data_IF_447782771831
#
_entry.id   IF_447782771831
#
_cell.length_a   1.000
_cell.length_b   1.000
_cell.length_c   1.000
_cell.angle_alpha   90.00
_cell.angle_beta   90.00
_cell.angle_gamma   90.00
#
_symmetry.space_group_name_H-M   'P 1'
#
loop_
_entity.id
_entity.type
_entity.pdbx_description
1 polymer ?
#
# COMPACT_ATOMS: atom_id res chain seq x y z
N UNK A 1 6.46 -33.81 -18.97
CA UNK A 1 5.88 -33.33 -17.75
C UNK A 1 4.85 -33.97 -17.72
N UNK A 2 5.17 -34.38 -16.32
CA UNK A 2 3.52 -34.77 -15.23
C UNK A 2 3.06 -33.24 -15.22
N UNK A 3 2.22 -33.35 -15.67
CA UNK A 3 1.41 -31.77 -15.13
C UNK A 3 0.82 -31.91 -13.78
N UNK A 4 1.00 -30.78 -13.18
CA UNK A 4 0.81 -30.46 -11.92
C UNK A 4 -0.32 -30.21 -11.54
N UNK A 5 -0.95 -30.93 -11.06
CA UNK A 5 -2.44 -31.22 -10.24
C UNK A 5 -2.50 -29.66 -10.09
N UNK A 6 -3.61 -28.39 -10.25
CA UNK A 6 -3.87 -27.57 -10.23
C UNK A 6 -3.88 -27.40 -8.40
N UNK A 7 -2.91 -26.58 -7.89
CA UNK A 7 -3.41 -26.15 -6.29
C UNK A 7 -5.25 -25.81 -6.04
N UNK A 8 -5.63 -26.29 -5.33
CA UNK A 8 -7.65 -25.87 -5.25
C UNK A 8 -7.73 -25.03 -3.70
N UNK A 9 -6.92 -25.66 -2.67
CA UNK A 9 -6.76 -24.60 -1.78
C UNK A 9 -5.24 -24.49 -1.18
N UNK A 10 -4.81 -23.01 -0.36
CA UNK A 10 -4.14 -22.80 0.36
C UNK A 10 -4.35 -22.06 1.38
N UNK A 11 -3.74 -22.16 2.97
CA UNK A 11 -3.64 -21.87 4.21
C UNK A 11 -2.69 -21.70 4.38
N UNK A 12 -2.66 -20.23 5.17
CA UNK A 12 -1.62 -19.69 5.18
C UNK A 12 -1.82 -18.64 6.89
N UNK A 13 -0.73 -18.16 7.32
CA UNK A 13 -1.13 -17.45 8.63
C UNK A 13 -1.72 -16.12 8.06
N UNK A 14 -2.75 -15.57 8.62
CA UNK A 14 -3.59 -14.24 8.71
C UNK A 14 -2.67 -13.36 8.21
N UNK A 15 -2.65 -12.66 7.49
CA UNK A 15 -2.23 -11.37 6.81
C UNK A 15 -1.88 -10.21 7.24
N UNK A 16 -0.74 -9.11 7.16
CA UNK A 16 -0.67 -7.68 7.22
C UNK A 16 -0.81 -6.84 6.42
N UNK A 17 -1.94 -6.14 6.30
CA UNK A 17 -1.80 -4.98 5.40
C UNK A 17 -0.83 -3.63 5.51
N UNK A 18 0.46 -3.62 5.08
CA UNK A 18 1.58 -2.80 5.69
C UNK A 18 1.10 -1.07 4.80
N UNK A 19 -0.07 -1.16 4.07
CA UNK A 19 -0.66 0.43 2.74
C UNK A 19 -1.41 0.57 3.22
N UNK A 20 -2.59 1.01 3.64
CA UNK A 20 -3.93 0.79 3.89
C UNK A 20 -4.45 2.43 3.85
N UNK A 21 -5.36 2.88 2.75
CA UNK A 21 -6.49 4.18 3.32
C UNK A 21 -7.93 4.08 3.36
N UNK A 22 -8.02 4.28 4.61
CA UNK A 22 -9.69 4.12 5.21
C UNK A 22 -10.63 5.15 4.91
N UNK A 23 -9.90 6.47 4.57
CA UNK A 23 -10.28 7.78 4.66
C UNK A 23 -11.09 8.10 6.52
N UNK A 24 -12.36 8.88 6.50
CA UNK A 24 -13.05 8.98 7.69
C UNK A 24 -14.38 9.70 7.35
N UNK A 25 -15.74 9.34 8.08
CA UNK A 25 -16.78 9.55 8.75
C UNK A 25 -17.70 8.16 7.87
N UNK A 26 -18.43 8.58 7.15
CA UNK A 26 -19.32 7.34 6.34
C UNK A 26 -18.71 6.86 6.07
N UNK A 27 -17.29 7.24 5.25
CA UNK A 27 -16.42 6.50 4.47
C UNK A 27 -15.82 4.89 5.31
N UNK A 28 -15.90 5.04 6.78
CA UNK A 28 -14.55 4.15 7.61
C UNK A 28 -16.17 2.94 7.61
N UNK A 29 -17.17 3.27 7.47
CA UNK A 29 -18.59 1.63 7.73
C UNK A 29 -18.53 1.43 6.47
N UNK A 30 -18.18 2.09 5.66
CA UNK A 30 -17.98 1.17 4.05
C UNK A 30 -16.86 0.49 3.65
N UNK A 31 -15.68 0.67 4.22
CA UNK A 31 -14.83 0.21 4.00
C UNK A 31 -13.59 -1.09 4.89
N UNK A 32 -13.81 -0.43 6.25
CA UNK A 32 -13.30 -1.38 6.95
C UNK A 32 -13.82 -2.42 7.06
N UNK A 33 -14.55 -2.87 7.30
CA UNK A 33 -15.08 -4.73 6.68
C UNK A 33 -14.35 -4.92 6.13
N UNK A 34 -14.18 -4.96 5.00
CA UNK A 34 -13.06 -5.51 3.99
C UNK A 34 -11.40 -5.58 4.26
N UNK A 35 -11.09 -5.26 4.91
CA UNK A 35 -10.15 -5.16 5.59
C UNK A 35 -9.98 -5.65 6.38
N UNK A 36 -10.52 -5.88 7.36
CA UNK A 36 -11.04 -6.38 8.81
C UNK A 36 -11.12 -7.92 8.34
N UNK A 37 -12.06 -8.26 7.19
CA UNK A 37 -11.84 -9.82 6.98
C UNK A 37 -10.82 -10.46 6.82
N UNK A 38 -9.73 -9.77 6.08
CA UNK A 38 -8.68 -10.34 5.64
C UNK A 38 -7.79 -10.34 6.38
N UNK A 39 -7.09 -9.09 6.59
CA UNK A 39 -6.38 -9.07 7.71
C UNK A 39 -6.13 -8.85 8.97
N UNK A 40 -5.10 -9.27 9.66
CA UNK A 40 -5.00 -8.96 11.09
C UNK A 40 -5.20 -7.80 11.18
N UNK A 41 -3.95 -7.27 10.86
CA UNK A 41 -3.37 -5.76 11.11
C UNK A 41 -3.07 -4.98 9.77
N UNK A 42 -3.43 -3.52 9.83
CA UNK A 42 -3.10 -2.48 8.77
C UNK A 42 -2.26 -1.14 9.18
N UNK A 43 -1.35 -0.88 8.39
CA UNK A 43 -0.73 0.55 8.74
C UNK A 43 -1.65 1.45 7.81
N UNK A 44 -1.93 2.53 8.73
CA UNK A 44 -2.92 3.09 8.28
C UNK A 44 -2.43 4.57 7.88
N UNK A 45 -2.99 5.08 6.76
CA UNK A 45 -2.42 6.08 6.24
C UNK A 45 -2.72 7.63 6.52
N UNK A 46 -2.34 8.19 6.87
CA UNK A 46 -2.75 9.47 7.69
C UNK A 46 -2.82 10.65 7.00
N UNK A 47 -3.06 10.54 5.52
CA UNK A 47 -3.80 11.23 4.53
C UNK A 47 -5.10 12.10 4.41
N UNK A 48 -5.35 12.63 5.60
CA UNK A 48 -7.28 12.74 5.89
C UNK A 48 -6.91 14.56 5.37
N UNK A 49 -8.01 14.92 5.67
CA UNK A 49 -8.58 16.24 5.35
C UNK A 49 -8.97 16.61 6.98
N UNK A 50 -7.96 17.56 7.47
CA UNK A 50 -6.79 17.72 7.83
C UNK A 50 -6.41 16.43 7.74
N UNK A 51 -4.66 16.53 7.71
CA UNK A 51 -3.79 15.23 7.81
C UNK A 51 -3.75 14.70 9.34
N UNK A 52 -3.26 13.44 9.83
CA UNK A 52 -3.04 13.36 11.09
C UNK A 52 -1.70 13.51 11.23
N UNK A 53 -1.25 14.84 12.12
CA UNK A 53 0.03 15.51 12.28
C UNK A 53 0.45 15.34 13.49
N UNK A 54 -0.56 14.43 15.00
CA UNK A 54 -0.05 14.33 15.81
C UNK A 54 -0.58 13.02 16.36
N UNK A 55 -0.11 12.60 17.61
CA UNK A 55 -0.28 11.53 18.56
C UNK A 55 -1.59 11.81 18.81
N UNK A 56 -2.43 12.72 19.14
CA UNK A 56 -3.84 12.73 19.83
C UNK A 56 -4.73 12.24 18.84
N UNK A 57 -4.65 13.17 17.39
CA UNK A 57 -5.51 12.48 16.07
C UNK A 57 -4.66 11.82 15.93
N UNK A 58 -3.87 10.51 15.86
CA UNK A 58 -3.55 9.57 15.45
C UNK A 58 -4.56 8.46 16.66
N UNK A 59 -4.72 8.34 17.66
CA UNK A 59 -4.94 7.87 19.08
C UNK A 59 -7.10 8.00 18.17
N UNK A 60 -6.82 9.21 18.22
CA UNK A 60 -8.68 9.56 17.94
C UNK A 60 -9.15 9.13 16.62
N UNK A 61 -7.96 9.12 15.83
CA UNK A 61 -8.31 8.12 14.44
C UNK A 61 -8.98 7.00 14.59
N UNK A 62 -7.47 6.70 14.89
CA UNK A 62 -7.72 4.62 15.82
C UNK A 62 -9.10 4.30 16.35
N UNK A 63 -9.90 5.40 17.06
CA UNK A 63 -10.68 5.21 18.03
C UNK A 63 -12.03 4.89 16.96
N UNK A 64 -11.84 5.70 16.04
CA UNK A 64 -12.94 5.84 14.64
C UNK A 64 -13.07 4.39 14.04
N UNK A 65 -11.58 3.92 13.69
CA UNK A 65 -11.38 2.89 12.57
C UNK A 65 -11.92 1.42 13.60
N UNK A 66 -11.74 1.84 15.05
CA UNK A 66 -12.01 0.29 15.88
C UNK A 66 -13.89 0.36 15.59
N UNK A 67 -14.30 1.48 15.71
CA UNK A 67 -15.80 1.72 16.22
C UNK A 67 -16.63 1.07 14.46
N UNK A 68 -15.73 1.31 13.87
CA UNK A 68 -16.05 0.75 12.29
C UNK A 68 -16.24 -1.04 12.38
N UNK A 69 -14.86 -1.47 12.59
CA UNK A 69 -14.87 -2.62 12.85
C UNK A 69 -16.17 -3.60 13.27
N UNK A 70 -16.42 -4.78 12.28
CA UNK A 70 -17.55 -5.49 12.34
C UNK A 70 -17.63 -6.11 13.71
N UNK A 71 -18.76 -6.38 15.01
CA UNK A 71 -18.32 -7.21 15.97
C UNK A 71 -17.95 -8.64 15.74
N UNK A 72 -16.89 -9.34 16.30
CA UNK A 72 -16.59 -10.21 16.31
C UNK A 72 -15.13 -10.92 15.31
N UNK A 73 -15.22 -9.68 14.70
CA UNK A 73 -13.69 -9.17 13.69
C UNK A 73 -12.28 -8.73 14.74
N UNK A 74 -11.32 -9.28 14.89
CA UNK A 74 -10.20 -8.82 15.38
C UNK A 74 -9.74 -8.09 14.06
N UNK A 75 -9.29 -7.08 14.22
CA UNK A 75 -8.40 -5.78 13.46
C UNK A 75 -7.58 -5.16 14.36
N UNK A 76 -6.42 -4.87 13.82
CA UNK A 76 -5.70 -4.02 14.59
C UNK A 76 -5.11 -2.69 13.99
N UNK A 77 -5.70 -1.58 13.72
CA UNK A 77 -5.49 -0.63 12.97
C UNK A 77 -3.77 -0.20 13.84
N UNK A 78 -2.91 -0.20 12.68
CA UNK A 78 -1.41 0.43 12.84
C UNK A 78 -1.34 2.04 12.76
N UNK A 79 -1.07 2.49 13.36
CA UNK A 79 -1.55 4.52 13.13
C UNK A 79 0.08 4.91 13.06
N UNK A 80 -0.18 5.83 12.05
CA UNK A 80 0.75 6.56 11.41
C UNK A 80 0.74 8.37 11.64
N UNK A 81 1.68 9.03 11.66
CA UNK A 81 1.59 10.65 11.08
C UNK A 81 1.98 10.88 9.66
N UNK A 82 1.40 12.45 9.54
CA UNK A 82 2.04 12.82 8.77
C UNK A 82 3.38 14.06 8.46
N UNK A 83 4.16 13.61 7.61
CA UNK A 83 5.16 14.07 7.77
C UNK A 83 4.94 15.56 7.41
N UNK A 84 5.33 16.10 7.38
CA UNK A 84 5.08 18.04 6.81
C UNK A 84 6.60 18.52 7.21
N UNK A 85 6.65 19.89 6.55
CA UNK A 85 7.65 20.49 7.10
C UNK A 85 7.63 21.64 8.59
N UNK A 86 6.66 21.27 8.97
CA UNK A 86 6.54 21.73 10.49
C UNK A 86 6.47 20.48 11.55
N UNK A 87 6.36 19.72 11.28
CA UNK A 87 6.55 18.60 12.16
C UNK A 87 7.55 18.55 13.21
N UNK A 88 7.26 18.70 14.60
CA UNK A 88 8.30 18.75 15.16
C UNK A 88 8.67 17.29 15.90
N UNK A 89 10.19 17.85 16.20
CA UNK A 89 10.81 16.57 16.65
C UNK A 89 10.33 16.04 18.19
N UNK A 90 10.05 17.19 18.44
CA UNK A 90 9.19 16.56 20.11
C UNK A 90 8.07 15.95 19.71
N UNK A 91 7.59 15.61 18.57
CA UNK A 91 5.58 15.22 18.12
C UNK A 91 6.52 13.96 17.97
N UNK A 92 7.82 13.24 17.86
CA UNK A 92 8.35 11.81 17.26
C UNK A 92 7.88 11.13 19.04
N UNK A 93 8.57 11.26 19.97
CA UNK A 93 8.60 11.00 20.93
C UNK A 93 7.19 10.40 21.66
N UNK A 94 6.02 12.12 21.58
CA UNK A 94 4.68 11.64 22.18
C UNK A 94 3.97 10.78 20.62
N UNK A 95 4.34 10.78 19.84
CA UNK A 95 4.11 9.49 18.63
C UNK A 95 4.03 8.27 19.19
N UNK A 96 5.73 7.36 19.55
CA UNK A 96 5.96 6.51 20.19
C UNK A 96 4.88 5.94 20.92
N UNK A 97 4.95 7.06 21.87
CA UNK A 97 4.44 6.70 23.38
C UNK A 97 2.87 6.13 23.19
N UNK A 98 2.29 6.58 22.01
CA UNK A 98 0.51 6.60 21.73
C UNK A 98 0.64 5.36 20.97
N UNK A 99 1.86 4.60 20.56
CA UNK A 99 1.83 3.64 19.54
C UNK A 99 1.58 3.46 18.22
N UNK A 100 2.04 4.97 17.65
CA UNK A 100 2.03 5.12 16.27
C UNK A 100 3.11 4.53 15.93
N UNK A 101 3.14 3.75 14.44
CA UNK A 101 4.28 2.43 14.10
C UNK A 101 4.95 3.40 13.33
N UNK A 102 4.77 4.27 12.62
CA UNK A 102 6.03 5.14 11.31
C UNK A 102 5.26 6.55 11.30
N UNK A 103 5.90 7.48 10.34
CA UNK A 103 5.26 8.38 9.97
C UNK A 103 5.52 8.27 8.20
N UNK A 104 4.72 8.84 7.45
CA UNK A 104 4.53 9.16 6.18
C UNK A 104 5.12 9.93 5.45
N UNK A 105 5.90 10.62 4.54
CA UNK A 105 6.51 10.88 3.92
C UNK A 105 5.53 10.82 2.80
N UNK A 106 5.08 12.26 2.20
CA UNK A 106 4.27 12.53 0.70
C UNK A 106 5.45 13.82 0.33
N UNK A 107 5.74 13.81 -0.51
CA UNK A 107 6.06 15.15 -1.73
C UNK A 107 4.46 15.94 -1.60
N UNK A 108 5.03 17.11 -1.59
CA UNK A 108 3.69 18.12 -1.76
C UNK A 108 3.25 18.01 -3.24
N UNK A 109 2.02 17.86 -3.20
CA UNK A 109 1.35 17.49 -4.71
C UNK A 109 1.63 16.56 -5.40
N UNK A 110 2.23 15.09 -4.71
CA UNK A 110 2.40 14.29 -5.03
C UNK A 110 1.28 13.15 -5.65
N UNK A 111 0.16 13.22 -5.04
CA UNK A 111 -1.21 11.98 -4.84
C UNK A 111 -2.22 12.91 -4.34
N UNK A 112 -3.09 12.25 -4.39
CA UNK A 112 -4.89 12.74 -3.76
C UNK A 112 -3.94 12.88 -2.02
N UNK A 113 -4.54 14.18 -1.79
CA UNK A 113 -4.55 14.99 -0.16
C UNK A 113 -3.03 15.09 0.25
N UNK A 114 -2.17 15.45 -0.51
CA UNK A 114 -0.89 15.44 -0.22
C UNK A 114 -0.16 16.88 -0.57
N UNK A 115 -1.37 17.98 -0.25
CA UNK A 115 -1.07 19.04 -0.33
C UNK A 115 -0.22 19.76 0.92
N UNK A 116 -0.78 19.29 2.24
CA UNK A 116 0.43 19.27 3.57
C UNK A 116 1.72 18.89 3.36
N UNK A 117 1.84 17.98 1.91
CA UNK A 117 3.34 17.21 1.78
C UNK A 117 4.23 18.13 1.96
N UNK A 118 5.69 17.59 2.11
CA UNK A 118 6.89 18.31 2.40
C UNK A 118 6.78 18.45 0.86
N UNK A 119 7.73 19.97 0.92
CA UNK A 119 7.94 21.09 0.11
C UNK A 119 9.42 20.58 0.07
N UNK A 120 10.57 20.68 0.62
CA UNK A 120 11.69 20.52 1.14
C UNK A 120 12.36 19.11 2.04
N UNK A 121 12.74 18.27 1.74
CA UNK A 121 13.18 17.01 2.41
C UNK A 121 14.20 17.58 3.47
N UNK A 122 15.10 18.23 3.04
CA UNK A 122 16.28 18.66 4.11
C UNK A 122 15.61 19.49 5.26
N UNK A 123 14.00 20.34 5.26
CA UNK A 123 13.34 20.74 6.48
C UNK A 123 12.65 19.98 7.30
N UNK A 124 12.73 18.66 7.29
CA UNK A 124 12.55 17.46 7.99
C UNK A 124 13.57 16.79 8.32
N UNK A 125 14.64 16.96 8.67
CA UNK A 125 16.32 16.85 8.57
C UNK A 125 15.96 16.54 10.22
N UNK A 126 15.42 17.23 11.24
CA UNK A 126 15.74 16.98 12.93
C UNK A 126 14.54 16.08 13.04
N UNK A 127 13.13 16.09 12.63
CA UNK A 127 12.62 15.61 12.79
C UNK A 127 12.74 13.38 12.43
N UNK A 128 13.07 13.56 11.07
CA UNK A 128 14.05 12.24 10.58
C UNK A 128 15.24 12.01 11.83
N UNK A 129 15.91 12.78 12.35
CA UNK A 129 17.02 12.23 13.14
C UNK A 129 16.26 12.13 14.55
N UNK A 130 15.73 12.78 14.68
CA UNK A 130 14.22 12.11 16.19
C UNK A 130 13.86 10.56 15.96
N UNK A 131 12.77 10.19 14.69
CA UNK A 131 12.67 9.13 14.06
C UNK A 131 13.73 8.10 14.18
N UNK A 132 14.64 8.07 14.01
CA UNK A 132 16.02 7.65 13.37
C UNK A 132 16.33 6.74 15.18
N UNK A 133 16.64 7.95 16.16
CA UNK A 133 16.68 7.66 17.08
C UNK A 133 15.96 7.00 18.21
N UNK A 134 14.24 6.96 17.97
CA UNK A 134 13.56 6.87 18.15
C UNK A 134 12.93 5.35 17.82
N UNK A 135 13.92 4.90 16.52
CA UNK A 135 13.47 3.61 15.67
C UNK A 135 12.28 3.49 15.31
N UNK A 136 11.43 4.50 14.95
CA UNK A 136 10.41 4.82 14.26
C UNK A 136 10.37 5.16 13.11
N UNK A 137 9.79 4.32 11.89
CA UNK A 137 10.15 4.12 10.69
C UNK A 137 9.95 5.01 9.63
N UNK A 138 10.05 5.27 8.79
CA UNK A 138 10.05 6.61 7.58
C UNK A 138 9.06 5.63 6.65
N UNK A 139 7.96 5.85 5.83
CA UNK A 139 6.80 5.59 4.89
C UNK A 139 7.08 6.66 3.71
N UNK A 140 7.75 6.03 2.46
CA UNK A 140 7.80 6.73 1.62
C UNK A 140 6.70 6.50 0.00
N UNK A 141 6.36 7.90 -0.09
CA UNK A 141 5.98 8.24 -1.39
C UNK A 141 7.07 8.23 -2.26
N UNK A 142 7.86 7.86 -2.97
CA UNK A 142 9.22 8.20 -3.64
C UNK A 142 8.39 8.69 -5.16
N UNK A 143 8.23 9.66 -5.52
CA UNK A 143 7.81 10.60 -6.46
C UNK A 143 8.15 11.58 -6.48
N UNK A 144 8.82 12.51 -7.55
CA UNK A 144 9.57 13.51 -7.71
C UNK A 144 8.15 14.49 -7.95
N UNK A 145 7.95 15.82 -7.85
CA UNK A 145 6.39 16.20 -8.21
C UNK A 145 7.52 17.52 -9.77
N UNK A 146 7.91 17.74 -9.80
CA UNK A 146 8.52 18.85 -10.86
C UNK A 146 7.70 18.05 -12.07
N UNK A 147 7.00 19.22 -12.66
CA UNK A 147 6.55 19.24 -14.20
C UNK A 147 7.36 18.70 -15.17
N UNK A 148 8.14 18.77 -15.20
CA UNK A 148 8.99 18.79 -16.22
C UNK A 148 9.75 17.56 -16.12
N UNK A 149 9.78 16.52 -15.41
CA UNK A 149 9.71 14.97 -15.26
C UNK A 149 8.75 14.37 -15.42
N UNK A 150 9.19 13.50 -16.49
CA UNK A 150 7.95 12.49 -17.37
C UNK A 150 7.43 11.77 -15.79
N UNK A 151 5.90 11.80 -15.73
CA UNK A 151 4.84 11.02 -14.67
C UNK A 151 5.67 9.60 -14.61
N UNK A 152 5.88 8.80 -15.61
CA UNK A 152 6.68 7.06 -15.59
C UNK A 152 8.05 6.90 -14.97
N UNK A 153 8.61 8.38 -15.16
CA UNK A 153 10.39 8.47 -14.53
C UNK A 153 10.41 9.46 -13.22
N UNK A 154 9.21 9.93 -12.63
CA UNK A 154 8.99 10.72 -11.24
C UNK A 154 9.63 9.15 -10.30
N UNK A 155 9.21 7.99 -10.02
CA UNK A 155 9.85 6.75 -8.93
C UNK A 155 11.52 7.10 -9.18
N UNK A 156 11.78 6.72 -10.56
CA UNK A 156 13.36 6.49 -11.01
C UNK A 156 14.07 7.95 -10.14
N UNK A 157 13.53 8.71 -10.35
CA UNK A 157 14.27 10.04 -10.26
C UNK A 157 14.68 10.73 -8.67
N UNK A 158 13.49 10.24 -8.30
CA UNK A 158 13.06 10.52 -6.84
C UNK A 158 14.50 9.24 -6.04
N UNK A 159 14.23 7.87 -6.16
CA UNK A 159 15.65 7.24 -5.68
C UNK A 159 16.92 7.91 -6.43
N UNK A 160 17.22 8.65 -7.18
CA UNK A 160 18.63 9.22 -7.48
C UNK A 160 18.61 10.16 -6.70
N UNK A 161 17.64 11.70 -6.72
CA UNK A 161 17.99 12.70 -6.11
C UNK A 161 17.93 13.02 -4.37
N UNK A 162 16.44 12.04 -4.11
CA UNK A 162 15.87 11.95 -2.70
C UNK A 162 16.37 10.81 -1.95
N UNK A 163 16.07 9.73 -2.03
CA UNK A 163 16.17 8.57 -1.61
C UNK A 163 17.76 8.12 -1.34
N UNK A 164 18.66 8.34 -2.43
CA UNK A 164 20.02 7.60 -1.84
C UNK A 164 20.85 8.64 -1.61
N UNK A 165 20.62 9.76 -1.13
CA UNK A 165 21.06 11.27 0.06
C UNK A 165 20.46 11.10 1.55
N UNK A 166 18.92 10.76 1.71
CA UNK A 166 18.52 10.56 2.54
C UNK A 166 18.70 9.40 3.51
N UNK A 167 19.43 8.24 2.72
CA UNK A 167 20.01 6.90 3.41
C UNK A 167 21.49 7.01 3.32
N UNK A 168 21.72 7.91 2.88
CA UNK A 168 23.88 8.06 3.28
C UNK A 168 23.06 9.20 4.55
N UNK A 169 22.33 10.59 4.85
CA UNK A 169 22.40 11.20 5.53
C UNK A 169 22.01 10.34 7.04
N UNK A 170 20.78 9.26 7.06
CA UNK A 170 20.15 8.49 8.21
C UNK A 170 20.72 7.30 7.89
N UNK A 171 22.02 6.69 7.83
CA UNK A 171 22.23 5.35 7.72
C UNK A 171 21.14 4.38 8.40
N UNK A 172 20.90 4.58 9.72
CA UNK A 172 19.76 3.45 10.41
C UNK A 172 18.34 4.02 10.73
N UNK A 173 18.28 4.71 10.01
CA UNK A 173 16.69 5.59 9.98
C UNK A 173 15.75 3.99 9.18
N UNK A 174 15.01 3.09 9.77
CA UNK A 174 14.21 2.42 8.75
C UNK A 174 13.34 3.28 7.79
N UNK A 175 13.72 2.48 6.73
CA UNK A 175 12.84 2.74 5.62
C UNK A 175 11.98 2.37 4.57
N UNK A 176 10.31 2.48 4.47
CA UNK A 176 9.81 1.75 3.52
C UNK A 176 9.23 2.31 2.77
N UNK A 177 9.89 1.70 1.44
CA UNK A 177 9.89 2.39 0.00
C UNK A 177 8.36 1.68 0.19
N UNK A 178 7.73 2.60 -0.10
CA UNK A 178 6.13 2.14 -0.52
C UNK A 178 5.42 2.10 -1.67
N UNK A 179 4.73 0.73 -2.31
CA UNK A 179 3.87 1.09 -3.39
C UNK A 179 4.73 0.95 -4.57
N UNK A 180 5.79 0.12 -4.48
CA UNK A 180 6.89 0.81 -5.77
C UNK A 180 6.78 0.35 -6.99
N UNK A 181 7.30 0.59 -8.29
CA UNK A 181 6.80 0.37 -9.54
C UNK A 181 7.56 -0.09 -10.39
N UNK A 182 8.60 0.47 -10.36
CA UNK A 182 10.01 0.11 -11.31
C UNK A 182 10.50 -0.50 -11.25
N UNK A 183 11.65 -1.15 -11.86
CA UNK A 183 12.71 -2.34 -12.09
C UNK A 183 13.80 -1.54 -10.62
N UNK A 184 14.25 -0.34 -11.25
CA UNK A 184 14.92 0.90 -10.33
C UNK A 184 14.64 0.48 -9.13
N UNK A 185 13.32 0.52 -8.30
CA UNK A 185 12.81 0.65 -7.07
C UNK A 185 13.64 -0.84 -6.43
N UNK A 186 13.48 -1.94 -7.39
CA UNK A 186 13.90 -3.55 -6.61
C UNK A 186 15.16 -3.14 -6.69
N UNK A 187 15.73 -3.16 -7.73
CA UNK A 187 17.45 -2.80 -7.30
C UNK A 187 17.66 -2.13 -6.01
N UNK A 188 17.47 -0.99 -6.08
CA UNK A 188 17.31 -0.08 -5.21
C UNK A 188 17.40 -0.90 -3.54
N UNK A 189 16.02 -1.59 -3.66
CA UNK A 189 16.06 -2.03 -2.23
C UNK A 189 16.71 -3.57 -1.97
N UNK A 190 16.73 -4.28 -2.97
CA UNK A 190 17.74 -5.08 -2.71
C UNK A 190 19.29 -4.63 -2.18
N UNK A 191 19.64 -3.65 -3.25
CA UNK A 191 21.18 -3.41 -2.72
C UNK A 191 21.26 -2.42 -1.17
N UNK A 192 19.85 -1.65 -0.98
CA UNK A 192 20.33 -1.16 0.52
C UNK A 192 20.27 -1.98 1.30
N UNK A 193 21.12 -1.47 2.65
CA UNK A 193 21.19 -2.40 3.84
C UNK A 193 20.06 -2.96 4.48
N UNK A 194 19.79 -3.45 5.68
CA UNK A 194 18.90 -4.05 6.58
C UNK A 194 18.07 -2.87 6.80
N UNK A 195 18.30 -2.02 6.40
CA UNK A 195 16.71 -0.87 7.08
C UNK A 195 15.98 -0.43 6.15
N UNK A 196 16.03 -1.32 5.09
CA UNK A 196 15.35 -0.34 3.86
C UNK A 196 14.53 -1.83 3.47
N UNK A 197 13.19 -1.60 3.27
CA UNK A 197 11.73 -2.49 3.02
C UNK A 197 11.51 -1.83 2.16
N UNK A 198 10.51 -2.37 1.04
CA UNK A 198 9.51 -1.83 0.06
C UNK A 198 8.12 -2.38 0.21
N UNK A 199 6.67 -1.94 -0.21
CA UNK A 199 5.75 -2.48 -0.35
C UNK A 199 5.30 -3.08 -1.81
N UNK A 200 4.91 -3.56 -2.09
CA UNK A 200 4.16 -3.76 -3.34
C UNK A 200 2.77 -4.65 -3.56
N UNK A 201 2.02 -3.33 -4.29
CA UNK A 201 0.26 -3.51 -4.33
C UNK A 201 0.36 -4.64 -5.54
N UNK A 202 -0.83 -5.44 -5.31
CA UNK A 202 -1.70 -6.26 -5.88
C UNK A 202 -1.67 -5.99 -7.68
N UNK A 203 -2.50 -4.28 -7.74
CA UNK A 203 -2.08 -3.66 -8.96
C UNK A 203 -1.51 -4.06 -9.59
N UNK A 204 0.01 -3.56 -9.12
CA UNK A 204 1.31 -3.33 -9.73
C UNK A 204 2.27 -4.89 -9.84
N UNK A 205 1.08 -5.87 -9.27
CA UNK A 205 1.82 -7.14 -9.78
C UNK A 205 0.93 -7.22 -10.99
N UNK A 206 0.00 -7.12 -10.96
CA UNK A 206 -1.39 -8.02 -12.05
C UNK A 206 -1.07 -7.05 -13.49
N UNK A 207 -0.83 -5.62 -13.35
CA UNK A 207 -1.17 -4.82 -14.13
C UNK A 207 -0.08 -3.68 -14.90
N UNK A 208 0.51 -3.81 -15.90
CA UNK A 208 1.22 -2.53 -16.56
C UNK A 208 0.20 -1.40 -17.29
N UNK A 209 0.91 -0.48 -17.64
CA UNK A 209 0.20 0.54 -18.05
C UNK A 209 -1.04 0.51 -19.16
N UNK A 210 -1.21 -0.42 -20.11
CA UNK A 210 -2.13 -0.52 -21.11
C UNK A 210 -3.32 -0.72 -20.24
N UNK A 211 -3.27 -1.75 -18.76
CA UNK A 211 -4.84 -1.82 -18.19
C UNK A 211 -5.64 -0.10 -18.02
N UNK A 212 -4.61 0.90 -18.09
CA UNK A 212 -5.06 2.15 -18.20
C UNK A 212 -5.75 2.42 -19.32
N UNK A 213 -5.59 2.24 -20.25
CA UNK A 213 -6.02 2.37 -22.01
C UNK A 213 -6.76 1.76 -22.83
N UNK A 214 -6.53 0.22 -22.11
CA UNK A 214 -6.93 -0.36 -22.76
C UNK A 214 -8.51 -0.99 -22.20
N UNK A 215 -9.25 -1.46 -22.51
CA UNK A 215 -10.71 -1.94 -22.59
C UNK A 215 -10.59 -3.43 -22.45
N UNK A 216 -11.39 -4.52 -21.79
CA UNK A 216 -10.84 -5.68 -21.48
C UNK A 216 -11.13 -6.80 -23.28
N UNK A 217 -11.54 -5.98 -24.19
CA UNK A 217 -11.71 -6.88 -25.30
C UNK A 217 -10.25 -5.83 -26.41
N UNK A 218 -9.27 -5.48 -25.31
CA UNK A 218 -8.11 -5.11 -26.14
C UNK A 218 -8.06 -3.52 -27.00
N UNK A 219 -9.62 -3.23 -27.30
CA UNK A 219 -9.89 -1.75 -27.53
C UNK A 219 -9.16 -0.98 -27.18
N UNK A 220 -9.57 0.59 -27.60
CA UNK A 220 -9.00 1.91 -27.01
C UNK A 220 -10.31 2.41 -26.07
N UNK A 221 -9.56 2.06 -24.80
CA UNK A 221 -10.55 3.02 -23.86
C UNK A 221 -9.77 3.38 -22.35
N UNK A 222 -10.94 4.69 -21.70
CA UNK A 222 -9.68 5.19 -20.77
C UNK A 222 -10.66 4.03 -19.05
N UNK A 223 -10.22 3.50 -18.61
CA UNK A 223 -10.17 2.85 -17.30
C UNK A 223 -9.93 3.75 -15.73
N UNK A 224 -10.37 4.19 -15.78
CA UNK A 224 -9.80 5.06 -14.42
C UNK A 224 -10.14 4.74 -12.71
N UNK A 225 -10.65 3.22 -13.14
CA UNK A 225 -10.19 3.13 -11.91
C UNK A 225 -9.25 2.09 -11.67
N UNK A 226 -8.37 2.06 -12.95
CA UNK A 226 -7.20 1.49 -12.68
C UNK A 226 -5.74 2.71 -12.81
N UNK A 227 -6.40 3.79 -12.37
CA UNK A 227 -5.65 5.09 -12.87
C UNK A 227 -4.86 5.24 -11.08
N UNK A 228 -4.17 5.16 -10.80
CA UNK A 228 -2.73 5.10 -9.61
C UNK A 228 -2.08 5.77 -9.59
N UNK A 229 -1.28 6.43 -8.25
CA UNK A 229 0.18 7.07 -8.31
C UNK A 229 0.57 6.68 -7.05
N UNK A 230 1.80 5.99 -7.34
CA UNK A 230 2.40 5.99 -8.76
C UNK A 230 1.85 5.50 -9.53
N UNK A 231 2.01 5.81 -11.11
CA UNK A 231 1.48 5.08 -12.15
C UNK A 231 1.58 3.57 -12.50
N UNK A 232 0.67 2.78 -13.05
CA UNK A 232 1.32 1.80 -13.77
C UNK A 232 2.51 1.58 -14.78
N UNK A 233 3.62 1.16 -14.70
CA UNK A 233 4.81 1.40 -15.55
C UNK A 233 4.50 0.34 -16.56
N UNK A 234 5.84 0.11 -17.24
CA UNK A 234 5.98 -0.53 -18.76
C UNK A 234 5.83 -2.43 -18.19
N UNK A 235 5.66 -3.48 -19.12
CA UNK A 235 5.63 -4.38 -18.78
C UNK A 235 7.14 -4.97 -18.09
N UNK A 236 8.25 -4.76 -18.38
CA UNK A 236 9.35 -4.68 -17.79
C UNK A 236 9.58 -4.34 -16.39
N UNK A 237 8.85 -3.25 -15.92
CA UNK A 237 9.40 -2.87 -14.26
C UNK A 237 7.98 -3.99 -13.75
N UNK A 238 7.05 -3.91 -14.58
CA UNK A 238 5.69 -5.32 -13.27
C UNK A 238 6.80 -6.92 -13.41
N UNK A 239 7.44 -7.23 -14.08
CA UNK A 239 8.43 -8.21 -13.82
C UNK A 239 9.32 -8.49 -12.96
N UNK A 240 9.58 -7.19 -13.15
CA UNK A 240 10.83 -7.01 -11.70
C UNK A 240 10.31 -7.00 -10.73
N UNK A 241 8.44 -6.31 -10.35
CA UNK A 241 7.96 -6.34 -9.39
C UNK A 241 8.03 -7.83 -8.66
N UNK A 242 7.03 -8.44 -9.75
CA UNK A 242 6.73 -9.68 -9.83
C UNK A 242 8.01 -10.87 -9.30
N UNK A 243 9.50 -10.81 -9.78
CA UNK A 243 10.52 -11.59 -9.59
C UNK A 243 10.22 -11.15 -8.28
N UNK A 244 10.76 -9.83 -7.76
CA UNK A 244 11.10 -9.08 -6.46
C UNK A 244 9.90 -9.77 -5.18
N UNK A 245 9.06 -9.79 -5.70
CA UNK A 245 7.58 -10.19 -4.69
C UNK A 245 8.20 -12.32 -4.57
N UNK A 246 8.11 -12.17 -5.48
CA UNK A 246 8.11 -13.83 -5.91
C UNK A 246 9.58 -14.98 -5.32
N UNK A 247 10.72 -14.34 -5.32
CA UNK A 247 11.94 -15.07 -4.97
C UNK A 247 12.25 -15.50 -3.23
N UNK A 248 11.19 -15.13 -2.55
CA UNK A 248 11.45 -15.29 -1.40
C UNK A 248 12.62 -14.77 -0.59
N UNK A 249 13.13 -13.36 -0.85
CA UNK A 249 14.04 -12.23 -0.28
C UNK A 249 13.04 -11.51 0.50
N UNK A 250 13.37 -11.11 2.00
CA UNK A 250 12.30 -10.60 2.99
C UNK A 250 12.21 -9.46 2.86
N UNK A 251 12.93 -8.03 2.12
CA UNK A 251 12.94 -7.16 2.23
C UNK A 251 11.69 -6.42 1.18
N UNK A 252 10.78 -7.22 0.63
CA UNK A 252 9.40 -7.00 -0.09
C UNK A 252 8.16 -7.59 0.58
N UNK A 253 6.96 -6.84 0.70
CA UNK A 253 6.12 -7.58 1.34
C UNK A 253 4.95 -6.73 1.28
N UNK A 254 3.61 -7.27 1.71
CA UNK A 254 2.39 -6.51 1.00
C UNK A 254 1.83 -5.33 1.61
N UNK A 255 1.53 -4.63 0.87
CA UNK A 255 0.97 -3.18 1.10
C UNK A 255 0.18 -3.00 0.09
N UNK A 256 -1.55 -2.89 0.07
CA UNK A 256 -2.48 -2.79 -0.92
C UNK A 256 -3.02 -1.85 -1.49
N UNK A 257 -2.59 -0.39 -1.00
CA UNK A 257 -2.56 0.91 -1.36
C UNK A 257 -3.71 1.11 -1.75
N UNK A 258 -4.66 0.23 -0.90
CA UNK A 258 -6.10 -0.01 -1.18
C UNK A 258 -6.74 1.49 -1.16
N UNK A 259 -7.31 2.19 -2.16
CA UNK A 259 -7.84 4.00 -1.61
C UNK A 259 -9.16 4.09 -1.89
N UNK A 260 -9.75 3.83 -1.40
CA UNK A 260 -11.17 4.56 -1.60
C UNK A 260 -11.56 5.93 -2.48
N UNK A 261 -12.43 5.78 -3.31
CA UNK A 261 -12.92 7.20 -3.58
C UNK A 261 -14.30 6.90 -4.11
N UNK A 262 -15.39 7.86 -4.19
CA UNK A 262 -16.25 7.86 -5.09
C UNK A 262 -16.38 7.57 -6.74
N UNK A 263 -17.37 6.63 -7.05
CA UNK A 263 -16.97 6.28 -8.74
C UNK A 263 -16.57 7.73 -9.52
N UNK A 264 -17.79 8.60 -9.30
CA UNK A 264 -17.84 9.96 -9.79
C UNK A 264 -16.62 10.72 -9.70
N UNK A 265 -15.91 10.66 -8.73
CA UNK A 265 -14.85 11.40 -8.41
C UNK A 265 -13.57 11.14 -9.39
N UNK A 266 -13.20 9.60 -9.46
CA UNK A 266 -13.20 8.56 -10.49
C UNK A 266 -13.20 8.78 -11.90
N UNK A 267 -14.28 8.94 -12.42
CA UNK A 267 -15.03 9.36 -13.66
C UNK A 267 -14.96 10.78 -13.95
N UNK A 268 -14.63 11.52 -13.50
CA UNK A 268 -14.25 13.17 -13.54
C UNK A 268 -13.12 13.36 -14.31
N UNK A 269 -13.41 14.65 -15.04
CA UNK A 269 -11.80 15.02 -16.06
C UNK A 269 -10.99 15.23 -15.04
N UNK A 270 -10.93 15.36 -13.49
CA UNK A 270 -9.84 15.65 -12.79
C UNK A 270 -9.10 14.49 -11.98
N UNK A 271 -9.69 13.28 -12.02
CA UNK A 271 -10.00 11.76 -11.51
C UNK A 271 -8.93 11.79 -10.16
N UNK A 272 -9.30 11.20 -9.51
CA UNK A 272 -8.89 10.59 -8.19
C UNK A 272 -7.74 9.72 -8.79
N UNK A 273 -6.29 9.98 -7.75
CA UNK A 273 -5.58 8.89 -7.90
C UNK A 273 -5.88 7.77 -6.94
N UNK A 274 -5.86 6.15 -7.19
CA UNK A 274 -6.25 5.34 -5.92
C UNK A 274 -7.22 4.21 -6.87
N UNK A 275 -6.63 2.69 -6.24
CA UNK A 275 -7.63 1.43 -6.82
C UNK A 275 -7.56 1.46 -5.33
N UNK A 276 -9.21 0.84 -5.47
CA UNK A 276 -9.96 0.11 -4.69
C UNK A 276 -9.63 -1.13 -4.04
N UNK A 277 -9.16 -2.04 -3.13
CA UNK A 277 -8.53 -3.73 -3.80
C UNK A 277 -8.80 -3.92 -2.14
N UNK A 278 -8.89 -3.83 -1.45
CA UNK A 278 -9.42 -3.67 0.19
C UNK A 278 -10.56 -5.20 0.13
N UNK A 279 -11.67 -5.04 -1.33
CA UNK A 279 -12.85 -6.23 -1.08
C UNK A 279 -12.14 -7.73 -1.07
N UNK A 280 -11.16 -7.86 -1.94
CA UNK A 280 -10.36 -9.04 -2.48
C UNK A 280 -9.00 -9.22 -2.78
N UNK A 281 -8.45 -8.24 -1.97
CA UNK A 281 -7.02 -7.69 -1.75
C UNK A 281 -6.13 -9.63 -1.97
N UNK A 282 -6.08 -10.04 -1.09
CA UNK A 282 -5.93 -10.96 -0.60
C UNK A 282 -5.90 -12.38 -2.08
N UNK A 283 -7.13 -12.11 -3.21
CA UNK A 283 -7.53 -12.80 -3.86
C UNK A 283 -6.74 -12.62 -5.06
N UNK A 284 -6.45 -11.01 -5.37
CA UNK A 284 -5.35 -10.64 -6.26
C UNK A 284 -3.80 -10.90 -6.04
N UNK A 285 -3.59 -11.15 -4.62
CA UNK A 285 -1.85 -11.29 -4.42
C UNK A 285 -1.85 -12.94 -5.26
N UNK A 286 -3.34 -13.96 -4.39
CA UNK A 286 -3.07 -15.12 -5.13
C UNK A 286 -3.10 -15.48 -6.77
N UNK A 287 -4.02 -14.40 -7.12
CA UNK A 287 -3.77 -14.65 -9.10
C UNK A 287 -2.25 -14.19 -9.20
N UNK A 288 -2.05 -13.42 -8.84
CA UNK A 288 -0.35 -12.54 -9.18
C UNK A 288 0.46 -13.67 -9.23
N UNK A 289 0.72 -14.38 -7.65
CA UNK A 289 1.79 -15.17 -7.37
C UNK A 289 1.53 -16.86 -7.76
N UNK A 290 0.11 -16.92 -7.90
CA UNK A 290 -0.05 -18.08 -8.85
C UNK A 290 0.22 -18.31 -10.60
N UNK A 291 -0.46 -16.62 -10.81
CA UNK A 291 0.39 -16.90 -12.72
C UNK A 291 1.77 -17.23 -12.87
N UNK A 292 2.57 -17.14 -11.91
CA UNK A 292 4.34 -17.51 -12.00
C UNK A 292 4.65 -18.60 -11.44
N UNK A 293 3.73 -19.76 -11.05
CA UNK A 293 3.32 -20.81 -9.94
C UNK A 293 4.29 -20.62 -9.03
N UNK A 294 4.13 -19.57 -7.61
CA UNK A 294 4.84 -19.08 -6.35
C UNK A 294 3.76 -18.80 -5.46
N UNK A 295 2.82 -19.58 -5.74
CA UNK A 295 1.55 -19.69 -4.44
C UNK A 295 2.89 -19.61 -3.05
N UNK A 296 4.00 -20.75 -2.99
CA UNK A 296 4.19 -21.22 -1.61
C UNK A 296 5.08 -20.01 -1.34
N UNK A 297 5.49 -18.41 -2.16
CA UNK A 297 5.77 -17.83 -1.56
C UNK A 297 4.93 -16.72 -1.01
N UNK A 298 3.75 -16.92 -1.18
CA UNK A 298 2.81 -15.70 -0.96
C UNK A 298 2.42 -15.69 0.83
N UNK A 299 3.14 -16.71 1.32
CA UNK A 299 2.74 -16.75 3.00
C UNK A 299 3.98 -15.77 3.38
N UNK A 300 5.27 -16.21 3.26
CA UNK A 300 6.49 -15.12 3.40
C UNK A 300 5.91 -13.27 3.38
N UNK A 301 5.46 -13.61 1.85
CA UNK A 301 5.62 -12.14 1.65
C UNK A 301 4.26 -11.27 1.90
N UNK A 302 3.18 -12.08 1.89
CA UNK A 302 1.76 -11.46 2.89
C UNK A 302 1.95 -11.67 4.60
N UNK A 303 2.22 -12.52 5.14
CA UNK A 303 2.01 -12.83 6.67
C UNK A 303 3.69 -12.20 7.33
N UNK A 304 4.84 -13.08 6.94
CA UNK A 304 5.93 -12.69 7.63
C UNK A 304 6.82 -11.04 7.43
N UNK A 305 7.30 -11.11 5.83
CA UNK A 305 8.70 -10.29 5.93
C UNK A 305 7.94 -9.06 6.46
N UNK A 306 6.75 -8.05 6.56
CA UNK A 306 6.47 -6.85 6.95
C UNK A 306 6.53 -7.04 8.32
N UNK A 307 6.10 -7.48 9.11
CA UNK A 307 6.20 -8.25 10.81
C UNK A 307 7.80 -8.35 11.22
N UNK A 308 8.53 -8.89 10.15
CA UNK A 308 9.79 -9.06 11.05
C UNK A 308 10.49 -7.66 10.80
N UNK A 309 10.47 -7.01 9.53
CA UNK A 309 10.85 -5.76 9.58
C UNK A 309 10.58 -4.49 10.72
N UNK A 310 9.20 -4.47 10.65
CA UNK A 310 8.15 -3.47 11.94
C UNK A 310 9.27 -4.36 13.04
N UNK A 311 9.82 -5.55 12.99
CA UNK A 311 9.71 -5.79 14.68
C UNK A 311 8.36 -6.14 15.69
N UNK A 312 7.45 -6.64 14.67
CA UNK A 312 6.19 -7.08 15.63
C UNK A 312 6.08 -8.97 15.55
N UNK A 313 5.05 -9.15 16.33
CA UNK A 313 5.30 -10.65 16.49
C UNK A 313 4.31 -10.96 14.83
N UNK A 314 4.22 -11.94 14.54
CA UNK A 314 3.40 -12.84 13.45
C UNK A 314 2.27 -13.16 14.16
N UNK A 315 1.39 -13.01 12.83
CA UNK A 315 0.01 -13.44 13.63
C UNK A 315 0.08 -14.84 13.70
N UNK A 316 -0.89 -15.73 14.75
CA UNK A 316 -1.14 -16.84 15.01
C UNK A 316 -2.25 -17.01 14.43
N UNK A 317 -3.21 -16.61 14.02
CA UNK A 317 -4.65 -16.86 13.41
C UNK A 317 -4.30 -17.53 11.94
N UNK A 318 -5.05 -17.84 11.30
CA UNK A 318 -5.06 -18.57 9.54
C UNK A 318 -6.02 -17.92 8.79
N UNK A 319 -5.96 -17.80 7.25
CA UNK A 319 -6.92 -17.86 6.38
C UNK A 319 -6.39 -18.95 5.08
N UNK A 320 -8.00 -19.24 4.62
CA UNK A 320 -7.73 -20.42 3.39
C UNK A 320 -8.51 -19.09 2.73
N UNK A 321 -7.67 -19.71 0.85
CA UNK A 321 -8.10 -19.47 0.04
C UNK A 321 -8.30 -20.66 -0.96
N UNK A 322 -9.87 -20.89 -1.52
CA UNK A 322 -9.83 -22.08 -2.36
C UNK A 322 -10.03 -21.29 -3.89
N UNK A 323 -9.59 -21.91 -4.71
CA UNK A 323 -10.00 -21.89 -5.84
C UNK A 323 -11.37 -22.11 -6.97
N UNK A 324 -11.77 -21.22 -6.64
CA UNK A 324 -14.15 -21.14 -6.29
C UNK A 324 -13.93 -19.91 -7.09
N UNK A 325 -14.21 -19.65 -8.76
CA UNK A 325 -14.72 -19.18 -9.21
C UNK A 325 -15.70 -17.85 -8.67
N UNK A 326 -15.45 -16.27 -8.67
CA UNK A 326 -16.57 -15.44 -8.03
C UNK A 326 -16.98 -14.47 -8.88
N UNK A 327 -17.92 -13.66 -9.09
CA UNK A 327 -17.94 -11.95 -9.35
C UNK A 327 -17.65 -11.28 -8.83
N UNK A 328 -16.84 -10.37 -9.06
CA UNK A 328 -16.61 -9.19 -7.74
C UNK A 328 -17.76 -8.03 -8.08
N UNK A 329 -18.34 -8.03 -7.02
CA UNK A 329 -19.61 -6.86 -7.06
C UNK A 329 -18.99 -5.48 -8.06
N UNK A 330 -19.47 -5.00 -8.99
CA UNK A 330 -19.45 -4.17 -10.17
C UNK A 330 -19.17 -2.97 -9.22
N UNK A 331 -20.31 -2.52 -7.64
CA UNK A 331 -19.98 -1.54 -7.10
C UNK A 331 -20.30 -1.70 -5.87
N UNK A 332 -19.90 -1.01 -5.09
CA UNK A 332 -20.03 -1.02 -3.36
C UNK A 332 -20.79 0.27 -2.75
N UNK A 333 -21.87 0.48 -1.98
CA UNK A 333 -22.13 1.37 -1.37
C UNK A 333 -20.82 2.06 -0.38
N UNK A 334 -20.78 3.50 -0.93
CA UNK A 334 -19.61 4.40 -0.09
C UNK A 334 -20.14 5.73 0.47
N UNK A 335 -20.82 5.66 2.06
CA UNK A 335 -21.82 6.44 2.12
C UNK A 335 -22.71 6.98 1.00
N UNK A 336 -22.94 8.21 1.02
CA UNK A 336 -23.77 8.62 -0.20
C UNK A 336 -23.42 8.24 -1.55
N UNK A 337 -22.35 7.82 -2.16
CA UNK A 337 -22.16 7.90 -3.43
C UNK A 337 -21.69 6.14 -3.41
N UNK A 338 -21.10 5.76 -4.98
CA UNK A 338 -20.83 4.10 -5.09
C UNK A 338 -19.26 4.50 -5.16
N UNK A 339 -18.81 3.29 -4.46
CA UNK A 339 -17.39 2.52 -4.82
C UNK A 339 -17.13 1.84 -5.83
N UNK A 340 -16.29 1.50 -6.87
CA UNK A 340 -16.60 0.77 -8.15
C UNK A 340 -14.60 -0.11 -7.24
N UNK A 341 -14.93 -1.18 -6.73
CA UNK A 341 -13.18 -2.17 -6.70
C UNK A 341 -12.86 -2.46 -7.99
N UNK A 342 -11.45 -2.49 -7.82
CA UNK A 342 -10.65 -3.44 -9.24
C UNK A 342 -11.56 -4.33 -9.56
N UNK A 343 -10.67 -4.99 -10.33
CA UNK A 343 -11.89 -6.21 -11.17
C UNK A 343 -13.46 -6.01 -10.43
N UNK A 344 -14.22 -4.85 -10.47
CA UNK A 344 -15.55 -4.80 -10.28
C UNK A 344 -16.26 -5.24 -11.47
N UNK A 345 -17.03 -6.31 -11.71
CA UNK A 345 -18.18 -7.16 -13.15
C UNK A 345 -17.35 -8.15 -13.45
N UNK A 346 -15.74 -8.22 -12.77
CA UNK A 346 -14.87 -9.21 -13.27
C UNK A 346 -14.91 -10.68 -12.94
N UNK A 347 -14.70 -11.84 -13.21
CA UNK A 347 -14.55 -13.52 -12.11
C UNK A 347 -12.68 -13.05 -11.90
N UNK A 348 -12.79 -13.69 -10.70
CA UNK A 348 -11.84 -13.96 -9.69
C UNK A 348 -11.62 -15.13 -9.58
N UNK A 349 -10.72 -16.06 -9.67
CA UNK A 349 -10.23 -17.18 -9.89
C UNK A 349 -10.13 -17.85 -8.09
N UNK A 350 -9.80 -17.07 -7.35
CA UNK A 350 -9.36 -17.83 -5.85
C UNK A 350 -10.47 -17.02 -5.27
N UNK A 351 -10.79 -17.22 -3.88
CA UNK A 351 -11.63 -17.01 -3.05
C UNK A 351 -11.49 -16.98 -1.42
N UNK A 352 -11.46 -16.30 -0.98
CA UNK A 352 -11.39 -16.40 0.92
C UNK A 352 -12.66 -17.27 0.94
N UNK A 353 -12.40 -18.12 2.05
CA UNK A 353 -13.26 -19.36 2.68
C UNK A 353 -13.69 -18.97 3.81
#
# INVERSE_FOLDING_TARGET
MRAMNPIECITFTRPDDWHLHLRDGAALAAVVPHTAHQFARAVVMPNLKPPVTTAAQAVAYRERILAAVPAGLAFEPLMTLYLTDVLAPSEIGRAKAAGVVAVKLYPAGATTNSDAGVTELRRTYPTLEAMQHAGLPLLVHGEVTDPAIDLFDREKVFIDTQLIPLRRDFPELKIVFEHITTREATHYVLEAGAFTGATITAHHLLYNRNAIFLGAGGGAALRPHYYCLPVLKREEHRRALVEAATAGGTKFFLGTDSAPHPAQLKEHASGCAGCYTALSAIELYAEAFDAVGALDKLEGFASFHGADFYGLPRNTGSVTLRREPWVVPETLPFGDAQLKPLRGGETLAWRLA
#
